data_IF_773610216650
#
_entry.id   IF_773610216650
#
_cell.length_a   1.000
_cell.length_b   1.000
_cell.length_c   1.000
_cell.angle_alpha   90.00
_cell.angle_beta   90.00
_cell.angle_gamma   90.00
#
_symmetry.space_group_name_H-M   'P 1'
#
loop_
_entity.id
_entity.type
_entity.pdbx_description
1 polymer ?
#
# COMPACT_ATOMS: atom_id res chain seq x y z
N UNK A 1 6.63 6.21 9.29
CA UNK A 1 5.85 5.83 7.96
C UNK A 1 4.89 4.38 8.39
N UNK A 2 5.09 3.65 9.13
CA UNK A 2 4.18 2.94 9.46
C UNK A 2 2.64 3.38 9.95
N UNK A 3 2.76 4.57 11.32
CA UNK A 3 1.89 5.54 11.75
C UNK A 3 1.09 5.77 10.60
N UNK A 4 1.50 6.70 9.54
CA UNK A 4 1.38 7.73 8.35
C UNK A 4 0.02 6.78 7.52
N UNK A 5 0.91 5.54 7.13
CA UNK A 5 -0.10 4.26 6.12
C UNK A 5 -1.00 4.11 7.03
N UNK A 6 -0.83 3.39 8.58
CA UNK A 6 -2.11 3.04 9.10
C UNK A 6 -2.73 4.55 9.05
N UNK A 7 -2.47 5.24 9.93
CA UNK A 7 -3.52 6.83 10.28
C UNK A 7 -4.16 7.14 9.21
N UNK A 8 -3.72 7.35 7.79
CA UNK A 8 -3.99 7.98 6.67
C UNK A 8 -4.35 7.50 5.57
N UNK A 9 -3.53 6.40 5.30
CA UNK A 9 -3.75 5.48 3.97
C UNK A 9 -4.42 4.60 4.00
N UNK A 10 -4.43 4.08 5.09
CA UNK A 10 -5.41 2.96 5.49
C UNK A 10 -6.32 3.07 5.36
N UNK A 11 -7.48 3.54 6.26
CA UNK A 11 -8.81 4.06 6.23
C UNK A 11 -9.59 4.61 4.82
N UNK A 12 -8.38 5.18 4.01
CA UNK A 12 -8.92 5.37 3.12
C UNK A 12 -9.07 4.62 1.86
N UNK A 13 -8.43 3.38 1.68
CA UNK A 13 -7.94 2.05 1.21
C UNK A 13 -9.29 1.07 1.83
N UNK A 14 -9.70 0.82 3.02
CA UNK A 14 -10.92 0.24 3.64
C UNK A 14 -11.93 0.73 3.09
N UNK A 15 -12.32 2.05 2.86
CA UNK A 15 -13.65 2.39 2.52
C UNK A 15 -13.94 1.81 0.64
N UNK A 16 -12.81 1.05 -0.27
CA UNK A 16 -12.73 0.64 -0.98
C UNK A 16 -12.91 -1.05 -0.98
N UNK A 17 -12.84 -1.29 0.14
CA UNK A 17 -13.21 -2.95 0.40
C UNK A 17 -11.59 -3.72 0.37
N UNK A 18 -10.82 -2.98 0.45
CA UNK A 18 -8.78 -3.73 0.39
C UNK A 18 -8.31 -3.04 1.49
N UNK A 19 -7.01 -3.91 1.93
CA UNK A 19 -6.53 -3.75 3.11
C UNK A 19 -5.42 -3.40 2.72
N UNK A 20 -4.56 -2.28 3.52
CA UNK A 20 -3.40 -2.01 3.14
C UNK A 20 -2.51 -2.29 4.49
N UNK A 21 -0.94 -3.00 4.50
CA UNK A 21 -0.42 -3.38 6.14
C UNK A 21 1.02 -2.69 5.52
N UNK A 22 1.67 -2.06 6.49
CA UNK A 22 3.50 -1.66 6.43
C UNK A 22 3.67 -2.81 6.63
N UNK A 23 5.02 -2.82 6.26
CA UNK A 23 5.97 -5.08 6.31
C UNK A 23 7.29 -4.04 6.95
N UNK A 24 7.72 -3.34 5.64
CA UNK A 24 9.57 -2.72 5.95
C UNK A 24 9.46 -1.47 5.42
N UNK A 25 10.75 -0.47 5.62
CA UNK A 25 10.83 0.47 4.78
C UNK A 25 12.38 0.13 4.73
N UNK A 26 13.00 0.37 3.69
CA UNK A 26 14.39 0.08 3.21
C UNK A 26 14.88 1.27 2.70
N UNK A 27 15.42 2.47 3.72
CA UNK A 27 15.80 3.46 3.08
C UNK A 27 14.73 4.53 2.32
N UNK A 28 14.88 4.98 1.34
CA UNK A 28 13.30 5.37 0.17
C UNK A 28 12.54 4.13 -0.26
N UNK A 29 12.40 2.73 -0.22
CA UNK A 29 11.92 1.89 -0.58
C UNK A 29 11.07 1.41 0.60
N UNK A 30 9.58 1.42 0.34
CA UNK A 30 8.74 1.44 1.36
C UNK A 30 7.46 0.22 0.82
N UNK A 31 8.06 -1.34 1.65
CA UNK A 31 7.07 -1.92 1.29
C UNK A 31 5.87 -1.95 1.87
N UNK A 32 4.38 -2.45 1.55
CA UNK A 32 4.04 -2.49 1.75
C UNK A 32 2.62 -3.88 1.44
N UNK A 33 1.86 -4.46 2.38
CA UNK A 33 1.42 -5.61 1.76
C UNK A 33 0.09 -5.17 1.90
N UNK A 34 -0.35 -5.88 0.27
CA UNK A 34 -1.93 -5.81 0.32
C UNK A 34 -3.40 -6.91 0.02
N UNK A 35 -3.75 -6.83 0.73
CA UNK A 35 -5.02 -8.04 1.12
C UNK A 35 -6.52 -7.20 0.70
N UNK A 36 -7.49 -8.50 0.61
CA UNK A 36 -8.65 -8.61 0.12
C UNK A 36 -9.19 -7.44 -1.50
N UNK A 37 -9.70 -6.54 -1.63
CA UNK A 37 -10.10 -6.06 -2.72
C UNK A 37 -8.50 -5.61 -3.23
N UNK A 38 -7.87 -5.05 -2.42
CA UNK A 38 -6.44 -4.63 -3.05
C UNK A 38 -5.72 -5.47 -3.32
N UNK A 39 -5.73 -6.87 -3.18
CA UNK A 39 -5.16 -7.48 -4.22
C UNK A 39 -4.60 -8.46 -5.48
N UNK A 40 -6.60 -7.69 -5.70
CA UNK A 40 -7.08 -8.17 -7.17
C UNK A 40 -7.29 -6.67 -7.97
N UNK A 41 -7.02 -5.88 -7.15
CA UNK A 41 -7.10 -4.47 -8.17
C UNK A 41 -6.18 -4.28 -9.02
N UNK A 42 -7.28 -4.09 -10.54
CA UNK A 42 -6.31 -3.73 -11.63
C UNK A 42 -5.56 -2.62 -11.85
N UNK A 43 -6.19 -1.35 -10.69
CA UNK A 43 -5.73 -0.01 -10.74
C UNK A 43 -4.38 0.05 -9.80
N UNK A 44 -3.84 -0.77 -9.06
CA UNK A 44 -3.01 -0.99 -7.93
C UNK A 44 -2.32 -0.22 -8.48
N UNK A 45 -1.52 -0.06 -9.13
CA UNK A 45 0.09 0.81 -9.95
C UNK A 45 -0.17 2.03 -9.41
N UNK A 46 -1.86 2.48 -9.86
CA UNK A 46 -2.40 4.12 -9.46
C UNK A 46 -2.29 4.32 -8.28
N UNK A 47 -3.01 3.32 -7.25
CA UNK A 47 -3.10 3.53 -6.34
C UNK A 47 -1.54 3.83 -5.57
N UNK A 48 -0.26 2.63 -5.59
CA UNK A 48 0.85 3.06 -5.10
C UNK A 48 1.37 4.04 -5.44
N UNK A 49 1.07 4.70 -6.85
CA UNK A 49 1.52 5.47 -7.04
C UNK A 49 1.11 7.14 -6.56
N UNK A 50 -0.10 7.20 -6.23
CA UNK A 50 -0.64 7.84 -5.41
C UNK A 50 -0.50 7.82 -4.10
N UNK A 51 -0.21 7.21 -3.20
CA UNK A 51 0.65 7.02 -1.96
C UNK A 51 2.21 7.72 -2.32
N UNK A 52 3.00 7.15 -3.41
CA UNK A 52 4.14 7.96 -3.25
C UNK A 52 4.38 9.28 -3.36
N UNK A 53 3.77 10.04 -3.85
CA UNK A 53 3.16 11.47 -4.54
C UNK A 53 2.68 12.21 -3.14
N UNK A 54 1.72 11.27 -2.08
CA UNK A 54 1.37 11.67 -1.00
C UNK A 54 2.25 11.69 0.43
N UNK A 55 3.09 11.01 0.04
CA UNK A 55 3.98 10.76 1.14
C UNK A 55 5.12 12.19 0.90
N UNK A 56 5.61 12.07 -1.08
CA UNK A 56 6.24 13.31 -1.09
C UNK A 56 5.59 14.40 -0.55
N UNK A 57 4.15 14.92 -0.86
CA UNK A 57 4.05 16.36 -0.58
C UNK A 57 3.60 16.80 0.77
N UNK A 58 3.29 15.77 1.44
CA UNK A 58 3.30 15.63 2.96
C UNK A 58 3.92 15.51 3.87
N UNK A 59 5.20 14.74 3.45
CA UNK A 59 6.53 14.87 4.45
C UNK A 59 8.06 15.38 3.70
N UNK A 60 7.74 15.45 2.48
CA UNK A 60 9.00 16.13 1.83
C UNK A 60 10.02 14.92 1.18
N UNK A 61 9.58 13.78 1.51
CA UNK A 61 10.28 12.29 1.27
C UNK A 61 9.68 12.12 0.09
N UNK A 62 10.85 11.48 -1.02
CA UNK A 62 10.67 10.80 -2.22
C UNK A 62 10.96 8.96 -2.20
N UNK A 63 10.08 8.61 -1.65
CA UNK A 63 9.85 6.98 -1.25
C UNK A 63 9.28 6.27 -2.38
N UNK A 64 9.47 5.18 -2.62
CA UNK A 64 9.27 4.09 -3.70
C UNK A 64 8.59 2.98 -2.66
N UNK A 65 7.40 3.30 -3.72
CA UNK A 65 5.91 1.97 -2.84
C UNK A 65 6.18 0.91 -3.32
N UNK A 66 6.50 -0.13 -2.83
CA UNK A 66 6.38 -2.08 -2.92
C UNK A 66 5.04 -2.29 -2.56
N UNK A 67 4.33 -2.69 -3.58
CA UNK A 67 3.18 -3.20 -2.95
C UNK A 67 3.56 -5.00 -2.97
N UNK A 68 3.34 -5.51 -2.18
CA UNK A 68 3.54 -7.10 -2.11
C UNK A 68 1.95 -7.65 -1.93
N UNK A 69 1.27 -8.31 -3.04
CA UNK A 69 0.25 -8.80 -3.34
C UNK A 69 0.09 -10.17 -2.54
N UNK A 70 -1.03 -10.43 -1.29
CA UNK A 70 -1.20 -11.55 -0.57
C UNK A 70 -2.02 -12.33 -1.45
N UNK A 71 -1.86 -13.02 -2.54
CA UNK A 71 -3.24 -14.01 -2.71
C UNK A 71 -3.70 -14.42 -1.69
N UNK A 72 -4.60 -14.31 -1.75
CA UNK A 72 -5.45 -15.80 -1.04
C UNK A 72 -5.31 -17.08 -0.75
N UNK A 73 -5.23 -18.22 -0.01
CA UNK A 73 -4.74 -19.17 -0.04
C UNK A 73 -5.04 -20.15 -1.18
N UNK A 74 -5.93 -19.95 -1.34
CA UNK A 74 -7.09 -20.85 -2.17
C UNK A 74 -7.19 -21.18 -3.83
N UNK A 75 -6.01 -21.19 -4.27
CA UNK A 75 -5.70 -21.14 -5.58
C UNK A 75 -4.15 -22.14 -5.82
N UNK A 76 -4.14 -22.64 -4.61
CA UNK A 76 -3.14 -23.59 -4.80
C UNK A 76 -3.60 -25.50 -4.74
N UNK A 77 -5.09 -25.86 -5.89
CA UNK A 77 -5.54 -27.10 -5.94
C UNK A 77 -5.68 -26.97 -7.53
#
# INVERSE_FOLDING_TARGET
MEEYINGYIRPRLQGDGGEITFVKQDGDEVTVLLQGECSKCLILERCLKWIEQRIEVDRGEKVKVIGIRKKPYFQDV
#
